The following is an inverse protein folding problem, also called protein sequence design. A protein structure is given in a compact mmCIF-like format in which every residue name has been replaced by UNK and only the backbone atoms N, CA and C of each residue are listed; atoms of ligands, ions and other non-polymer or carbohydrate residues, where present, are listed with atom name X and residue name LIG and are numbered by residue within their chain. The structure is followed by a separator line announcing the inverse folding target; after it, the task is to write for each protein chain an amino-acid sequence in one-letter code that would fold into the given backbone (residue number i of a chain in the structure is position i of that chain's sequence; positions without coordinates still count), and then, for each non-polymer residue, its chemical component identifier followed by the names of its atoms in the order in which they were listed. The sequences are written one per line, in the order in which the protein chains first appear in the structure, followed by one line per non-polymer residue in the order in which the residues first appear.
data_IF_334213468401
#
_entry.id   IF_334213468401
#
_cell.length_a   1.000
_cell.length_b   1.000
_cell.length_c   1.000
_cell.angle_alpha   90.00
_cell.angle_beta   90.00
_cell.angle_gamma   90.00
#
_symmetry.space_group_name_H-M   'P 1'
#
loop_
_entity.id
_entity.type
_entity.pdbx_description
1 polymer ?
#
# COMPACT_ATOMS: atom_id res chain seq x y z
N UNK A 1 18.56 -3.42 -4.09
CA UNK A 1 16.82 -2.75 -4.39
C UNK A 1 17.39 -1.38 -4.33
N UNK A 2 18.00 -0.48 -3.27
CA UNK A 2 18.13 1.36 -3.22
C UNK A 2 18.70 1.60 -4.32
N UNK A 3 19.63 1.04 -4.93
CA UNK A 3 20.51 1.60 -5.79
C UNK A 3 20.06 1.37 -7.19
N UNK A 4 19.07 0.08 -7.62
CA UNK A 4 18.34 -0.25 -8.53
C UNK A 4 19.60 -0.84 -9.53
N UNK A 5 20.81 -0.82 -9.09
CA UNK A 5 21.68 -1.85 -9.76
C UNK A 5 21.32 -2.68 -10.61
N UNK A 6 21.99 -3.29 -12.25
CA UNK A 6 21.89 -4.29 -12.72
C UNK A 6 22.21 -5.59 -11.92
N UNK A 7 22.49 -6.64 -12.55
CA UNK A 7 22.98 -7.66 -12.09
C UNK A 7 24.18 -7.80 -12.69
N UNK A 8 24.10 -7.06 -13.91
CA UNK A 8 25.52 -7.37 -14.78
C UNK A 8 26.80 -6.31 -14.40
N UNK A 9 26.37 -5.18 -14.01
CA UNK A 9 27.37 -3.68 -12.82
C UNK A 9 27.44 -4.68 -11.50
N UNK A 10 26.27 -5.00 -10.93
CA UNK A 10 27.00 -5.89 -10.17
C UNK A 10 28.49 -7.16 -9.69
N UNK A 11 27.95 -7.95 -11.18
CA UNK A 11 28.78 -8.99 -11.49
C UNK A 11 30.40 -8.50 -11.86
N UNK A 12 30.35 -7.04 -12.39
CA UNK A 12 31.58 -6.54 -12.66
C UNK A 12 31.93 -6.20 -11.29
N UNK A 13 31.38 -5.58 -10.54
CA UNK A 13 31.45 -4.90 -8.82
C UNK A 13 31.83 -5.78 -7.86
N UNK A 14 31.37 -6.93 -8.36
CA UNK A 14 31.69 -8.14 -7.29
C UNK A 14 32.83 -8.94 -7.77
N UNK A 15 33.31 -8.69 -9.41
CA UNK A 15 34.39 -10.03 -9.79
C UNK A 15 33.41 -11.61 -9.81
N UNK A 16 32.33 -11.43 -10.26
CA UNK A 16 31.46 -12.63 -10.50
C UNK A 16 30.86 -13.01 -11.32
N UNK A 17 29.80 -14.28 -11.77
CA UNK A 17 29.17 -14.48 -12.54
C UNK A 17 27.59 -13.76 -12.29
N UNK A 18 27.35 -13.47 -13.27
CA UNK A 18 25.84 -13.11 -13.22
C UNK A 18 24.62 -13.51 -12.49
N UNK A 19 25.03 -14.84 -12.78
CA UNK A 19 24.22 -16.08 -12.58
C UNK A 19 24.70 -16.30 -10.93
N UNK A 20 25.47 -15.81 -10.72
CA UNK A 20 25.77 -16.20 -8.92
C UNK A 20 25.11 -15.06 -8.48
N UNK A 21 25.27 -13.80 -9.38
CA UNK A 21 24.52 -12.28 -8.54
C UNK A 21 22.42 -12.77 -8.37
N UNK A 22 21.94 -13.45 -9.48
CA UNK A 22 21.14 -13.94 -9.44
C UNK A 22 20.62 -14.92 -8.64
N UNK A 23 21.43 -16.18 -8.16
CA UNK A 23 20.96 -16.86 -7.30
C UNK A 23 21.26 -16.81 -5.96
N UNK A 24 22.02 -15.52 -5.48
CA UNK A 24 22.25 -14.73 -4.34
C UNK A 24 21.35 -13.70 -4.16
N UNK A 25 20.48 -13.03 -4.96
CA UNK A 25 19.39 -12.32 -5.16
C UNK A 25 18.57 -13.17 -4.61
N UNK A 26 17.87 -13.99 -5.50
CA UNK A 26 17.19 -15.16 -5.47
C UNK A 26 17.09 -16.01 -3.80
N UNK A 27 18.35 -16.19 -3.06
CA UNK A 27 18.18 -17.08 -2.13
C UNK A 27 17.87 -15.54 -1.05
N UNK A 28 18.38 -14.50 -0.85
CA UNK A 28 18.48 -13.03 0.00
C UNK A 28 16.95 -12.82 0.17
N UNK A 29 15.95 -13.05 -1.09
CA UNK A 29 14.84 -12.52 -1.23
C UNK A 29 14.15 -13.54 -0.72
N UNK A 30 14.03 -15.15 -0.99
CA UNK A 30 13.43 -15.89 0.19
C UNK A 30 13.94 -15.92 1.69
N UNK A 31 14.96 -16.03 1.66
CA UNK A 31 15.61 -15.61 3.39
C UNK A 31 14.61 -14.49 4.06
N UNK A 32 14.74 -13.36 3.51
CA UNK A 32 14.65 -12.44 4.02
C UNK A 32 12.53 -12.55 3.77
N UNK A 33 11.47 -12.86 3.31
CA UNK A 33 10.51 -13.04 3.10
C UNK A 33 10.21 -14.38 4.04
N UNK A 34 10.65 -15.05 4.70
CA UNK A 34 10.67 -16.21 5.50
C UNK A 34 10.97 -15.54 7.48
N UNK A 35 11.78 -15.23 7.23
CA UNK A 35 12.81 -14.49 8.44
C UNK A 35 12.39 -13.57 9.25
N UNK A 36 12.38 -12.25 8.20
CA UNK A 36 12.12 -10.55 8.61
C UNK A 36 11.05 -10.37 8.02
N UNK A 37 10.36 -10.58 6.77
CA UNK A 37 8.91 -9.59 6.15
C UNK A 37 7.80 -10.22 8.12
N UNK A 38 7.80 -11.58 8.28
CA UNK A 38 6.53 -11.86 9.26
C UNK A 38 6.72 -11.26 10.74
N UNK A 39 8.08 -10.77 11.02
CA UNK A 39 8.43 -9.91 12.29
C UNK A 39 7.90 -8.31 11.72
N UNK A 40 7.95 -7.47 10.67
CA UNK A 40 7.99 -6.18 10.65
C UNK A 40 6.71 -5.75 9.54
N UNK A 41 5.80 -6.63 9.00
CA UNK A 41 4.78 -6.56 8.20
C UNK A 41 4.17 -7.93 8.25
N UNK A 42 2.40 -7.45 7.72
CA UNK A 42 1.58 -8.24 7.69
C UNK A 42 0.26 -8.39 9.02
N UNK A 43 -0.61 -7.61 9.14
CA UNK A 43 -1.62 -7.85 10.13
C UNK A 43 -1.13 -8.38 11.14
N UNK A 44 -0.65 -9.89 11.17
CA UNK A 44 -0.65 -10.73 12.89
C UNK A 44 0.91 -10.06 13.26
N UNK A 45 1.83 -9.08 12.57
CA UNK A 45 2.96 -8.97 13.42
C UNK A 45 2.84 -7.88 14.32
N UNK A 46 2.17 -6.58 14.48
CA UNK A 46 1.28 -5.64 15.35
C UNK A 46 0.29 -6.12 16.07
N UNK A 47 0.14 -5.73 17.11
CA UNK A 47 -1.00 -5.69 17.93
C UNK A 47 -1.64 -4.51 17.18
N UNK A 48 -3.10 -4.92 17.84
CA UNK A 48 -3.87 -3.82 17.77
C UNK A 48 -3.30 -2.38 18.73
N UNK A 49 -3.43 -2.26 19.73
CA UNK A 49 -3.34 -2.11 20.98
C UNK A 49 -1.73 -1.08 20.82
N UNK A 50 -0.75 -1.68 20.31
CA UNK A 50 0.57 -1.27 20.02
C UNK A 50 0.68 -0.59 18.57
N UNK A 51 -0.23 -0.54 17.83
CA UNK A 51 -0.33 0.27 16.55
C UNK A 51 -1.54 1.23 17.14
N UNK A 52 -2.35 1.45 17.56
CA UNK A 52 -2.95 2.52 18.24
C UNK A 52 -2.37 3.40 18.86
N UNK A 53 -1.77 3.05 20.17
CA UNK A 53 -0.33 3.44 20.99
C UNK A 53 0.53 4.31 19.86
N UNK A 54 1.62 3.93 19.24
CA UNK A 54 2.33 4.17 18.77
C UNK A 54 2.41 4.79 17.40
N UNK A 55 1.42 4.19 16.47
CA UNK A 55 1.27 4.46 15.11
C UNK A 55 -0.32 4.97 14.68
N UNK A 56 -0.68 5.50 15.60
CA UNK A 56 -1.83 6.61 15.53
C UNK A 56 -1.41 7.83 15.87
N UNK A 57 -1.57 9.13 14.87
CA UNK A 57 -1.12 10.51 15.19
C UNK A 57 -2.59 11.17 15.87
N UNK A 58 -2.27 11.63 16.94
CA UNK A 58 -3.48 12.11 17.94
C UNK A 58 -4.26 13.15 17.05
N UNK A 59 -3.99 14.12 16.36
CA UNK A 59 -4.82 14.26 14.92
C UNK A 59 -5.83 13.77 14.31
N UNK A 60 -5.21 12.43 13.64
CA UNK A 60 -6.24 11.54 13.55
C UNK A 60 -7.28 10.89 14.52
N UNK A 61 -6.54 10.66 15.34
CA UNK A 61 -7.47 10.27 16.78
C UNK A 61 -8.32 11.68 17.32
N UNK A 62 -8.37 12.81 17.04
CA UNK A 62 -9.19 13.73 17.07
C UNK A 62 -9.98 14.06 16.34
N UNK A 63 -9.80 13.40 15.02
CA UNK A 63 -10.53 13.88 14.03
C UNK A 63 -11.39 12.67 13.53
N UNK A 64 -11.05 11.65 13.88
CA UNK A 64 -11.93 9.94 13.46
C UNK A 64 -12.01 9.10 14.67
N UNK A 65 -11.28 9.53 15.57
CA UNK A 65 -11.07 8.77 16.64
C UNK A 65 -12.70 8.96 17.62
N UNK A 66 -13.62 7.82 18.66
CA UNK A 66 -14.43 7.42 19.31
C UNK A 66 -13.95 7.12 20.64
N UNK A 67 -14.54 7.02 21.57
CA UNK A 67 -14.23 6.44 23.00
C UNK A 67 -13.83 5.39 23.23
N UNK A 68 -13.96 4.46 21.74
CA UNK A 68 -13.08 2.93 22.04
C UNK A 68 -11.62 3.03 21.22
N UNK A 69 -11.25 3.66 20.99
CA UNK A 69 -10.04 4.54 20.74
C UNK A 69 -9.43 3.72 19.54
N UNK A 70 -10.51 3.46 17.93
CA UNK A 70 -10.31 2.41 17.01
C UNK A 70 -8.78 2.52 16.36
N UNK A 71 -8.30 1.83 16.12
CA UNK A 71 -7.41 1.48 14.24
C UNK A 71 -7.73 2.30 13.22
N UNK A 72 -6.99 3.21 13.54
CA UNK A 72 -7.01 4.20 11.70
C UNK A 72 -6.16 3.71 10.75
N UNK A 73 -6.58 2.93 9.96
CA UNK A 73 -5.85 2.85 8.99
C UNK A 73 -5.87 3.80 7.76
N UNK A 74 -5.41 4.00 6.80
CA UNK A 74 -5.10 4.63 5.34
C UNK A 74 -4.89 3.18 4.41
N UNK A 75 -5.86 3.32 3.43
CA UNK A 75 -5.63 2.58 2.40
C UNK A 75 -5.35 2.74 0.71
N UNK A 76 -4.29 2.91 0.00
CA UNK A 76 -4.44 3.46 -0.89
C UNK A 76 -3.38 2.29 -1.99
N UNK A 77 -3.76 2.05 -3.13
CA UNK A 77 -3.40 1.81 -4.73
C UNK A 77 -1.94 2.66 -4.93
N UNK A 78 -0.61 1.93 -4.88
CA UNK A 78 0.21 2.50 -6.05
C UNK A 78 0.50 1.66 -7.47
N UNK A 79 1.48 2.24 -8.46
CA UNK A 79 1.65 1.76 -8.88
C UNK A 79 2.92 0.70 -9.52
N UNK A 80 3.27 -0.41 -10.27
CA UNK A 80 4.71 -0.47 -10.37
C UNK A 80 4.56 -0.72 -12.02
N UNK A 81 5.77 0.27 -12.71
CA UNK A 81 5.31 0.66 -13.94
C UNK A 81 6.24 -0.97 -14.31
N UNK A 82 6.04 -1.64 -15.28
CA UNK A 82 6.79 -3.05 -16.10
C UNK A 82 6.86 -2.82 -17.73
N UNK A 83 7.66 -3.47 -18.36
CA UNK A 83 8.55 -3.38 -19.21
C UNK A 83 7.03 -4.10 -20.32
N UNK A 84 6.42 -3.70 -21.16
CA UNK A 84 5.62 -3.98 -22.06
C UNK A 84 6.03 -5.68 -22.92
N UNK A 85 4.84 -6.45 -22.31
CA UNK A 85 4.93 -7.94 -22.48
C UNK A 85 4.79 -8.19 -23.89
N UNK A 86 5.32 -8.99 -24.55
CA UNK A 86 4.91 -9.28 -26.03
C UNK A 86 3.88 -10.28 -25.87
N UNK A 87 3.49 -11.00 -25.38
CA UNK A 87 2.02 -11.94 -24.48
C UNK A 87 1.20 -10.61 -24.85
N UNK A 88 0.47 -10.75 -25.75
CA UNK A 88 -0.86 -9.73 -25.64
C UNK A 88 -2.24 -9.92 -24.92
N UNK A 89 -2.40 -10.57 -24.47
CA UNK A 89 -3.02 -10.97 -23.09
C UNK A 89 -2.61 -10.09 -22.30
N UNK A 90 -1.36 -10.47 -21.83
CA UNK A 90 -1.10 -9.68 -20.19
C UNK A 90 -0.88 -8.65 -20.40
N UNK A 91 -0.13 -7.97 -22.05
CA UNK A 91 -0.13 -6.81 -22.08
C UNK A 91 -1.47 -5.87 -22.05
N UNK A 92 -2.24 -6.70 -22.54
CA UNK A 92 -4.16 -5.73 -22.51
C UNK A 92 -3.84 -5.80 -20.81
N UNK A 93 -4.21 -6.46 -20.21
CA UNK A 93 -4.50 -6.93 -18.66
C UNK A 93 -3.22 -6.03 -17.77
N UNK A 94 -2.18 -5.49 -18.31
CA UNK A 94 -1.04 -5.05 -17.38
C UNK A 94 -1.71 -3.26 -17.77
N UNK A 95 -1.73 -2.69 -19.06
CA UNK A 95 -1.53 -1.93 -19.39
C UNK A 95 -3.02 -0.89 -18.45
N UNK A 96 -2.58 0.28 -17.79
CA UNK A 96 -3.54 1.24 -17.20
C UNK A 96 -4.04 2.07 -18.31
N UNK A 97 -4.79 2.13 -18.86
CA UNK A 97 -5.85 3.77 -19.27
C UNK A 97 -5.79 4.99 -18.54
N UNK A 98 -5.41 4.91 -17.04
CA UNK A 98 -5.49 6.29 -16.30
C UNK A 98 -3.95 6.56 -16.34
N UNK A 99 -2.92 5.90 -16.54
CA UNK A 99 -1.46 6.00 -16.10
C UNK A 99 -0.61 5.87 -17.81
N UNK A 100 -1.47 5.04 -18.88
CA UNK A 100 -1.46 5.32 -20.56
C UNK A 100 0.43 4.01 -20.86
N UNK A 101 0.38 3.19 -19.58
CA UNK A 101 1.32 2.57 -19.43
C UNK A 101 0.95 0.79 -18.93
N UNK A 102 1.80 0.13 -19.19
CA UNK A 102 2.02 -1.43 -17.94
C UNK A 102 2.25 -0.66 -16.94
N UNK A 103 1.51 -1.21 -16.12
CA UNK A 103 1.67 -1.58 -14.42
C UNK A 103 1.06 -2.63 -13.65
N UNK A 104 1.53 -2.82 -12.65
CA UNK A 104 0.58 -3.77 -11.99
C UNK A 104 0.36 -2.79 -10.03
N UNK A 105 -0.46 -3.30 -10.04
CA UNK A 105 -1.31 -2.52 -8.73
C UNK A 105 -0.96 -3.02 -7.28
N UNK A 106 0.03 -2.31 -6.42
CA UNK A 106 -0.12 -3.28 -4.92
C UNK A 106 -1.28 -2.43 -4.27
N UNK A 107 -1.78 -2.88 -3.30
CA UNK A 107 -2.32 -2.24 -2.70
C UNK A 107 -1.85 -2.17 -0.51
N UNK A 108 -1.95 -0.70 -0.47
CA UNK A 108 -1.03 -0.51 1.00
C UNK A 108 -2.16 -0.40 2.06
N UNK A 109 -1.51 -0.80 3.06
CA UNK A 109 -2.44 -0.32 3.98
C UNK A 109 -1.16 0.16 5.58
N UNK A 110 -1.46 1.26 5.70
CA UNK A 110 -0.80 1.88 6.47
C UNK A 110 -1.60 2.80 7.44
N UNK A 111 -0.79 2.65 8.94
CA UNK A 111 -1.28 3.68 10.22
C UNK A 111 -1.31 4.87 9.51
N UNK A 112 -1.78 5.80 10.48
CA UNK A 112 -1.79 7.23 10.22
C UNK A 112 -0.09 7.83 10.64
N UNK A 113 0.64 6.91 11.01
CA UNK A 113 1.78 7.75 10.95
C UNK A 113 3.01 7.29 9.72
N UNK A 114 2.61 6.62 8.42
CA UNK A 114 2.85 6.32 7.54
C UNK A 114 3.92 4.84 7.73
N UNK A 115 3.23 3.69 8.85
CA UNK A 115 4.07 2.67 9.53
C UNK A 115 3.23 1.69 8.45
N UNK A 116 3.67 0.76 8.01
CA UNK A 116 3.38 -0.30 6.97
C UNK A 116 2.74 -0.94 7.73
N UNK A 117 1.22 -1.71 7.51
CA UNK A 117 0.88 -2.77 8.20
C UNK A 117 0.66 -3.62 7.67
N UNK A 118 0.11 -3.55 6.16
CA UNK A 118 0.36 -4.46 5.12
C UNK A 118 0.67 -4.27 3.69
N UNK A 119 1.28 -4.85 2.75
CA UNK A 119 0.96 -4.81 1.15
C UNK A 119 0.67 -5.88 0.45
N UNK A 120 -0.28 -5.61 -0.44
CA UNK A 120 -1.32 -6.79 -0.89
C UNK A 120 -1.22 -7.08 -2.57
N UNK A 121 -0.94 -8.21 -3.07
CA UNK A 121 -0.69 -8.14 -4.42
C UNK A 121 0.56 -8.53 -4.65
N UNK A 122 0.94 -8.16 -5.88
CA UNK A 122 0.73 -7.14 -6.75
C UNK A 122 -0.58 -7.87 -7.92
N UNK A 123 -1.43 -6.90 -7.87
CA UNK A 123 -3.00 -7.09 -9.41
C UNK A 123 -2.41 -6.76 -10.30
N UNK A 124 -3.50 -7.10 -11.29
CA UNK A 124 -3.23 -6.34 -12.56
C UNK A 124 -3.68 -4.58 -12.69
N UNK A 125 -3.74 -4.34 -14.05
CA UNK A 125 -3.77 -3.03 -14.26
C UNK A 125 -5.42 -2.82 -15.22
N UNK A 126 -5.87 -3.97 -15.22
CA UNK A 126 -7.40 -3.88 -16.33
C UNK A 126 -8.64 -3.44 -15.39
N UNK A 127 -9.62 -3.25 -15.57
CA UNK A 127 -10.71 -2.96 -15.68
C UNK A 127 -11.44 -3.46 -14.41
N UNK A 128 -11.41 -4.90 -14.09
CA UNK A 128 -11.82 -5.56 -13.39
C UNK A 128 -11.01 -4.84 -11.85
N UNK A 129 -9.79 -4.61 -11.65
CA UNK A 129 -8.79 -4.42 -10.69
C UNK A 129 -8.94 -3.02 -10.52
N UNK A 130 -9.97 -2.32 -10.57
CA UNK A 130 -10.22 -1.06 -9.45
C UNK A 130 -9.84 -1.01 -8.30
N UNK A 131 -9.93 0.01 -7.60
CA UNK A 131 -9.35 0.20 -6.18
C UNK A 131 -10.34 -0.46 -4.83
N UNK A 132 -11.42 -0.13 -5.20
CA UNK A 132 -12.34 -0.72 -5.07
C UNK A 132 -12.49 -2.07 -5.10
N UNK A 133 -12.60 -2.83 -6.04
CA UNK A 133 -12.70 -4.20 -6.40
C UNK A 133 -11.69 -5.35 -5.84
N UNK A 134 -9.97 -4.40 -6.17
CA UNK A 134 -9.07 -5.15 -5.26
C UNK A 134 -9.37 -4.76 -3.60
N UNK A 135 -9.24 -3.88 -2.96
CA UNK A 135 -9.80 -4.06 -1.75
C UNK A 135 -10.90 -5.16 -1.37
N UNK A 136 -12.10 -5.03 -2.16
CA UNK A 136 -13.52 -6.10 -1.95
C UNK A 136 -12.59 -7.96 -1.90
N UNK A 137 -11.75 -7.72 -3.07
CA UNK A 137 -11.07 -9.10 -3.21
C UNK A 137 -10.17 -9.56 -1.87
N UNK A 138 -9.17 -8.43 -1.49
CA UNK A 138 -8.47 -8.53 -0.29
C UNK A 138 -9.20 -8.75 1.10
N UNK A 139 -10.51 -8.35 1.06
CA UNK A 139 -11.10 -8.67 2.78
C UNK A 139 -11.48 -10.16 2.59
N UNK A 140 -12.55 -10.26 1.18
CA UNK A 140 -12.98 -11.66 0.91
C UNK A 140 -11.90 -12.97 0.76
N UNK A 141 -10.59 -12.72 0.50
CA UNK A 141 -9.86 -13.65 0.64
C UNK A 141 -9.45 -13.68 2.07
N UNK A 142 -9.67 -12.96 2.74
CA UNK A 142 -9.06 -12.84 4.14
C UNK A 142 -7.75 -12.62 4.77
N UNK A 143 -7.13 -12.87 3.30
CA UNK A 143 -5.06 -13.37 3.54
C UNK A 143 -4.60 -12.62 4.99
N UNK A 144 -3.70 -13.13 5.94
CA UNK A 144 -3.34 -12.15 7.12
C UNK A 144 -4.50 -12.43 7.77
N UNK A 145 -5.58 -12.51 7.92
CA UNK A 145 -6.54 -13.12 8.78
C UNK A 145 -6.88 -11.42 9.53
N UNK A 146 -6.98 -10.34 8.01
CA UNK A 146 -7.35 -8.90 8.68
C UNK A 146 -8.87 -8.87 8.92
N UNK A 147 -9.88 -9.64 8.56
CA UNK A 147 -11.28 -9.91 9.15
C UNK A 147 -11.09 -9.96 11.07
N UNK A 148 -10.24 -10.73 10.80
CA UNK A 148 -10.15 -10.93 12.65
C UNK A 148 -9.25 -9.87 13.18
N UNK A 149 -8.55 -9.04 12.64
CA UNK A 149 -7.61 -8.10 13.11
C UNK A 149 -8.12 -6.84 13.28
N UNK A 150 -9.33 -6.79 11.92
CA UNK A 150 -10.35 -5.44 11.98
C UNK A 150 -11.48 -5.62 13.12
N UNK A 151 -12.02 -4.87 14.21
CA UNK A 151 -12.88 -4.80 14.29
C UNK A 151 -14.27 -3.62 14.20
N UNK A 152 -14.93 -3.51 14.79
CA UNK A 152 -16.29 -2.53 15.01
C UNK A 152 -15.81 -1.35 15.20
N UNK A 153 -15.98 -0.46 14.85
CA UNK A 153 -15.72 0.80 14.82
C UNK A 153 -14.42 1.09 14.48
N UNK A 154 -13.53 0.31 14.13
CA UNK A 154 -11.92 0.46 12.87
C UNK A 154 -12.64 1.61 11.85
N UNK A 155 -11.71 2.67 11.90
CA UNK A 155 -11.49 3.60 10.68
C UNK A 155 -11.20 3.25 9.33
N UNK A 156 -11.27 3.63 8.42
CA UNK A 156 -10.80 3.26 7.12
C UNK A 156 -11.02 4.35 6.62
N UNK A 157 -9.80 4.99 6.27
CA UNK A 157 -9.38 6.02 5.46
C UNK A 157 -8.72 6.13 3.87
N UNK A 158 -10.04 6.36 3.26
CA UNK A 158 -9.59 6.35 1.42
C UNK A 158 -10.01 6.85 0.38
N UNK A 159 -9.40 7.26 -0.16
CA UNK A 159 -9.89 7.68 -1.84
C UNK A 159 -10.94 7.89 -2.67
N UNK A 160 -11.49 8.79 -3.64
CA UNK A 160 -12.92 8.49 -4.11
C UNK A 160 -12.82 7.22 -4.87
N UNK A 161 -11.70 6.20 -5.15
CA UNK A 161 -11.64 4.99 -6.11
C UNK A 161 -12.51 3.94 -5.14
N UNK A 162 -12.10 3.94 -3.76
CA UNK A 162 -12.56 3.11 -2.95
C UNK A 162 -14.43 3.13 -2.84
N UNK A 163 -14.85 4.03 -3.30
CA UNK A 163 -16.52 4.23 -2.96
C UNK A 163 -17.42 2.82 -3.40
N UNK A 164 -17.18 1.92 -4.40
CA UNK A 164 -17.38 0.48 -4.93
C UNK A 164 -17.55 -0.13 -3.79
N UNK A 165 -16.33 -0.44 -2.51
CA UNK A 165 -16.42 -0.97 -1.29
C UNK A 165 -16.63 -0.76 0.07
N UNK A 166 -17.64 0.66 0.14
CA UNK A 166 -17.91 1.20 1.29
C UNK A 166 -18.85 0.07 1.65
N UNK A 167 -20.14 -0.32 1.06
CA UNK A 167 -21.05 -1.44 1.58
C UNK A 167 -20.44 -2.59 2.40
N UNK A 168 -19.42 -2.83 1.98
CA UNK A 168 -19.03 -4.22 2.38
C UNK A 168 -17.59 -3.61 3.83
N UNK A 169 -17.33 -2.69 3.96
CA UNK A 169 -16.89 -2.02 5.29
C UNK A 169 -17.68 -1.73 5.97
N UNK A 170 -18.89 -1.23 5.61
CA UNK A 170 -19.87 -0.56 6.39
C UNK A 170 -20.74 -2.19 6.74
N UNK A 171 -20.80 -3.49 6.38
CA UNK A 171 -21.14 -4.83 6.79
C UNK A 171 -19.93 -5.43 8.01
N UNK A 172 -18.95 -5.06 7.69
CA UNK A 172 -17.86 -5.57 8.75
C UNK A 172 -17.72 -4.70 9.82
N UNK A 173 -18.33 -3.54 10.20
CA UNK A 173 -18.71 -3.01 10.94
C UNK A 173 -17.54 -1.45 11.26
N UNK A 174 -16.72 -1.53 10.08
CA UNK A 174 -15.74 -0.56 9.93
C UNK A 174 -16.25 0.83 9.24
N UNK A 175 -16.25 1.94 9.80
CA UNK A 175 -16.05 3.18 9.59
C UNK A 175 -15.25 3.89 8.36
N UNK A 176 -15.96 4.14 7.12
CA UNK A 176 -15.65 4.54 6.05
C UNK A 176 -15.51 5.97 5.65
N UNK A 177 -13.83 6.73 5.92
CA UNK A 177 -13.58 8.06 5.76
C UNK A 177 -13.52 8.20 4.29
N UNK A 178 -13.91 9.05 3.05
CA UNK A 178 -13.65 9.28 1.92
C UNK A 178 -14.02 10.78 1.42
N UNK A 179 -13.51 11.21 1.14
CA UNK A 179 -13.64 13.08 0.04
C UNK A 179 -15.12 12.75 -0.15
N UNK A 180 -15.82 13.98 -0.12
CA UNK A 180 -17.07 13.73 -0.52
C UNK A 180 -17.26 13.88 -2.18
N UNK A 181 -18.63 13.60 -2.73
CA UNK A 181 -18.72 13.27 -4.37
C UNK A 181 -19.28 14.98 -4.51
N UNK A 182 -19.57 15.78 -5.00
CA UNK A 182 -20.27 16.79 -5.56
C UNK A 182 -21.74 16.09 -5.78
N UNK A 183 -22.92 16.76 -4.89
CA UNK A 183 -24.09 16.50 -5.56
C UNK A 183 -25.01 16.24 -6.73
N UNK A 184 -25.65 15.58 -7.26
CA UNK A 184 -25.94 15.90 -8.76
C UNK A 184 -26.70 17.30 -8.63
N UNK A 185 -26.41 18.06 -9.54
CA UNK A 185 -27.16 20.16 -9.99
C UNK A 185 -26.13 20.80 -8.73
N UNK A 186 -25.03 20.49 -8.23
CA UNK A 186 -24.02 21.54 -7.38
C UNK A 186 -22.87 21.30 -8.52
N UNK A 187 -22.17 22.73 -8.40
CA UNK A 187 -21.41 22.84 -9.15
C UNK A 187 -20.12 23.55 -8.33
N UNK A 188 -20.31 23.00 -6.59
CA UNK A 188 -19.36 23.50 -5.73
C UNK A 188 -19.74 23.17 -4.61
N UNK A 189 -19.05 22.27 -3.49
CA UNK A 189 -19.27 21.92 -2.00
C UNK A 189 -19.66 22.76 -1.53
N UNK A 190 -20.30 22.71 -0.67
CA UNK A 190 -20.94 23.75 1.06
C UNK A 190 -19.16 24.31 1.77
N UNK A 191 -18.88 25.47 2.30
CA UNK A 191 -17.96 25.25 2.75
C UNK A 191 -17.66 24.33 3.92
N UNK A 192 -18.80 23.42 4.57
CA UNK A 192 -18.43 22.26 5.83
C UNK A 192 -18.29 20.74 4.79
N UNK A 193 -18.95 20.88 3.62
CA UNK A 193 -18.93 19.63 2.66
C UNK A 193 -17.28 19.98 2.10
N UNK A 194 -16.82 20.68 1.55
CA UNK A 194 -15.29 21.69 1.81
C UNK A 194 -14.27 21.19 2.93
N UNK A 195 -14.79 21.41 4.00
CA UNK A 195 -13.93 21.34 5.51
C UNK A 195 -13.85 19.90 5.55
N UNK A 196 -14.95 19.43 5.84
CA UNK A 196 -14.67 18.03 5.78
C UNK A 196 -13.70 16.78 4.99
N UNK A 197 -14.41 17.22 3.44
CA UNK A 197 -13.38 16.61 2.50
C UNK A 197 -11.70 17.36 2.54
N UNK A 198 -11.52 18.41 3.27
CA UNK A 198 -9.65 18.77 3.58
C UNK A 198 -9.37 17.64 4.78
N UNK A 199 -10.25 17.16 5.88
CA UNK A 199 -9.96 17.16 7.26
C UNK A 199 -9.17 15.51 6.82
N UNK A 200 -10.14 14.57 5.72
CA UNK A 200 -9.87 14.06 5.42
C UNK A 200 -8.78 13.21 4.11
N UNK A 201 -8.73 14.25 3.57
CA UNK A 201 -7.09 14.23 2.44
C UNK A 201 -6.12 14.72 3.29
N UNK A 202 -5.87 15.88 4.58
CA UNK A 202 -4.88 15.73 4.94
C UNK A 202 -4.67 14.52 6.01
N UNK A 203 -5.26 13.58 6.38
CA UNK A 203 -4.86 12.52 7.14
C UNK A 203 -4.37 11.30 5.90
N UNK A 204 -5.44 11.08 4.72
CA UNK A 204 -5.16 10.37 3.84
C UNK A 204 -3.48 10.70 3.15
N UNK A 205 -2.90 12.01 2.94
CA UNK A 205 -1.75 12.13 2.59
C UNK A 205 -0.23 11.34 3.24
N UNK A 206 -0.66 11.01 4.60
CA UNK A 206 0.31 9.90 5.40
C UNK A 206 0.11 8.33 4.31
N UNK A 207 -0.71 7.77 3.26
CA UNK A 207 -0.17 6.79 2.23
C UNK A 207 0.86 7.66 1.39
N UNK A 208 0.59 8.95 0.68
CA UNK A 208 0.77 9.14 -0.45
C UNK A 208 2.57 9.52 -0.04
N UNK A 209 2.59 10.08 1.33
CA UNK A 209 4.02 9.79 1.77
C UNK A 209 4.92 8.33 2.05
N UNK A 210 3.89 7.30 2.60
CA UNK A 210 4.13 5.86 2.46
C UNK A 210 4.93 5.12 1.12
N UNK A 211 3.62 5.48 -0.09
CA UNK A 211 3.97 5.45 -1.21
C UNK A 211 5.31 5.97 -1.87
N UNK A 212 5.74 7.00 -1.50
CA UNK A 212 6.88 7.92 -1.58
C UNK A 212 8.04 7.29 -1.07
N UNK A 213 7.84 6.78 0.20
CA UNK A 213 8.73 5.55 0.68
C UNK A 213 9.30 4.90 -0.19
N UNK A 214 8.46 3.88 -0.85
CA UNK A 214 8.45 2.84 -1.67
C UNK A 214 9.52 3.48 -2.96
N UNK A 215 9.14 4.50 -2.97
CA UNK A 215 9.55 5.18 -4.65
C UNK A 215 10.98 5.62 -4.46
N UNK A 216 11.30 5.84 -3.54
CA UNK A 216 12.70 6.19 -2.65
C UNK A 216 13.61 4.80 -3.00
N UNK A 217 13.39 3.86 -3.13
CA UNK A 217 13.78 3.12 -3.73
C UNK A 217 13.58 2.61 -5.11
N UNK A 218 15.26 3.02 -6.11
CA UNK A 218 15.25 3.41 -7.33
C UNK A 218 14.81 2.16 -8.16
N UNK A 219 14.53 1.04 -7.24
CA UNK A 219 14.60 -0.36 -8.15
C UNK A 219 12.28 -0.01 -8.78
N UNK A 220 11.99 0.45 -7.49
CA UNK A 220 10.30 0.51 -8.06
C UNK A 220 10.23 2.14 -8.64
N UNK A 221 10.95 2.69 -8.97
CA UNK A 221 11.23 4.29 -9.63
C UNK A 221 11.11 3.88 -11.29
N UNK A 222 12.21 2.73 -11.17
CA UNK A 222 11.92 2.50 -12.73
C UNK A 222 10.87 1.32 -13.46
N UNK A 223 10.99 1.66 -14.40
CA UNK A 223 10.32 0.61 -15.46
C UNK A 223 11.30 -1.26 -14.95
N UNK A 224 10.13 -1.50 -14.82
CA UNK A 224 10.76 -3.20 -14.24
C UNK A 224 10.36 -4.30 -14.96
N UNK A 225 11.73 -5.41 -15.17
CA UNK A 225 11.33 -5.97 -16.27
C UNK A 225 10.88 -7.12 -16.31
N UNK A 226 10.33 -7.95 -17.50
CA UNK A 226 9.02 -8.85 -17.43
C UNK A 226 9.65 -10.23 -16.53
N UNK A 227 10.63 -10.17 -16.15
CA UNK A 227 11.27 -11.41 -16.00
C UNK A 227 11.43 -11.27 -14.12
N UNK A 228 11.26 -9.86 -13.90
CA UNK A 228 11.05 -9.28 -11.98
C UNK A 228 9.13 -9.48 -11.42
N UNK A 229 8.76 -9.97 -12.24
CA UNK A 229 7.06 -9.55 -12.17
C UNK A 229 6.71 -10.63 -11.01
N UNK A 230 7.19 -11.35 -11.14
CA UNK A 230 6.73 -12.65 -10.39
C UNK A 230 6.94 -12.54 -9.24
N UNK A 231 7.93 -11.74 -8.53
CA UNK A 231 8.81 -11.40 -7.82
C UNK A 231 8.43 -9.74 -7.27
N UNK A 232 7.63 -9.03 -7.86
CA UNK A 232 7.62 -7.70 -7.23
C UNK A 232 6.98 -7.41 -6.00
N UNK A 233 5.89 -8.44 -5.73
CA UNK A 233 4.84 -8.21 -4.44
C UNK A 233 5.75 -9.06 -3.32
N UNK A 234 6.68 -9.69 -3.47
CA UNK A 234 7.80 -10.26 -2.36
C UNK A 234 8.96 -8.97 -2.07
N UNK A 235 9.07 -8.34 -3.02
CA UNK A 235 10.27 -7.81 -2.91
C UNK A 235 9.66 -6.09 -1.97
N UNK A 236 8.32 -5.92 -2.49
CA UNK A 236 7.57 -4.41 -2.35
C UNK A 236 7.83 -4.98 -0.32
N UNK A 237 7.06 -6.24 0.13
CA UNK A 237 6.88 -6.48 1.23
C UNK A 237 8.49 -6.62 2.07
N UNK A 238 9.34 -6.51 1.19
CA UNK A 238 10.64 -6.84 1.84
C UNK A 238 11.03 -5.05 2.00
N UNK A 239 10.87 -4.45 1.23
CA UNK A 239 11.52 -3.16 1.18
C UNK A 239 9.92 -2.31 2.36
N UNK A 240 8.97 -2.74 2.24
CA UNK A 240 8.08 -1.86 3.67
C UNK A 240 8.96 -2.87 4.96
N UNK A 241 9.14 -3.92 5.01
CA UNK A 241 9.57 -4.64 5.95
C UNK A 241 10.61 -3.73 6.65
N UNK A 242 11.82 -3.26 5.92
CA UNK A 242 13.05 -2.58 5.79
C UNK A 242 12.40 -1.06 6.20
N UNK A 243 11.19 -0.36 5.48
CA UNK A 243 11.15 0.95 6.19
C UNK A 243 10.38 0.63 8.26
N UNK A 244 9.78 -0.05 8.00
CA UNK A 244 9.33 -0.13 9.27
C UNK A 244 10.40 -0.81 10.76
N UNK A 245 11.30 -1.52 9.87
CA UNK A 245 12.31 -1.47 10.88
C UNK A 245 13.70 -0.56 11.22
N UNK A 246 13.89 0.14 10.08
CA UNK A 246 15.18 1.09 10.13
C UNK A 246 15.03 2.61 9.63
N UNK A 247 13.62 2.66 9.21
CA UNK A 247 12.76 4.24 9.17
C UNK A 247 11.83 4.96 9.91
N UNK A 248 12.02 6.07 10.86
CA UNK A 248 11.25 6.41 11.67
C UNK A 248 10.09 6.61 10.66
N UNK A 249 8.78 6.27 11.84
CA UNK A 249 7.77 6.75 10.97
C UNK A 249 7.51 8.50 10.73
N UNK A 250 6.72 8.84 9.96
CA UNK A 250 6.08 10.06 10.37
C UNK A 250 5.69 10.51 11.85
N UNK A 251 6.12 11.96 12.48
CA UNK A 251 6.45 12.50 13.56
C UNK A 251 4.48 11.98 13.80
N UNK A 252 4.77 11.62 15.07
CA UNK A 252 3.23 11.82 16.24
C UNK A 252 2.79 12.95 15.46
N UNK A 253 3.13 13.95 15.75
CA UNK A 253 2.55 15.51 15.95
C UNK A 253 2.06 15.47 17.44
N UNK A 254 3.22 14.93 18.21
CA UNK A 254 2.91 15.66 19.62
C UNK A 254 3.67 16.95 19.63
N UNK A 255 2.62 17.79 20.35
CA UNK A 255 3.09 19.30 20.63
C UNK A 255 4.35 19.11 21.18
#
# INVERSE_FOLDING_TARGET
MRSGMSNKLLATIFNVGKDSIRRAVATVRKNLMQTFVPKHLGFNHISREKLIENHTRPLAQTLFGNEFNPAILVIDGTYIYIQKSGQFQFQRHTFSMHKHRPLVKPMVFVSTTDYFVSVMGPYLADSKNNDANILKHIIASDNEQIKSWLQNDDVVIVDRGFRGSIDLLEELGIQTEMPLFLKKGQSQFTTEESNTSRLITKIHWVVESANGRIKTWVFFNHVMPNSQIPYIGEYLRIVCSICNKYFKPLSSGDP
#
